data_IF_150206727352
#
_entry.id   IF_150206727352
#
_cell.length_a   1.000
_cell.length_b   1.000
_cell.length_c   1.000
_cell.angle_alpha   90.00
_cell.angle_beta   90.00
_cell.angle_gamma   90.00
#
_symmetry.space_group_name_H-M   'P 1'
#
loop_
_entity.id
_entity.type
_entity.pdbx_description
1 polymer ?
#
# COMPACT_ATOMS: atom_id res chain seq x y z
N UNK A 1 5.55 39.63 56.25
CA UNK A 1 5.81 39.56 57.34
C UNK A 1 6.83 40.88 57.71
N UNK A 2 6.87 40.98 59.30
CA UNK A 2 8.40 41.79 59.48
C UNK A 2 9.52 41.11 60.11
N UNK A 3 10.34 40.93 59.87
CA UNK A 3 11.80 40.80 60.74
C UNK A 3 12.55 41.79 61.48
N UNK A 4 12.55 42.03 62.80
CA UNK A 4 12.85 42.92 63.65
C UNK A 4 14.12 42.26 63.90
N UNK A 5 15.23 43.62 64.42
CA UNK A 5 15.97 43.19 65.04
C UNK A 5 16.61 44.43 66.23
N UNK A 6 16.27 44.03 67.03
CA UNK A 6 16.28 45.44 68.09
C UNK A 6 14.78 46.77 67.55
N UNK A 7 15.36 48.00 67.41
CA UNK A 7 14.15 48.67 67.45
C UNK A 7 14.32 49.07 65.71
N UNK A 8 14.43 48.18 64.74
CA UNK A 8 14.93 48.33 63.37
C UNK A 8 13.73 47.18 63.17
N UNK A 9 12.59 47.59 62.45
CA UNK A 9 12.20 46.55 61.91
C UNK A 9 11.32 47.11 60.52
N UNK A 10 12.07 45.81 59.68
CA UNK A 10 12.08 45.92 58.31
C UNK A 10 10.82 45.55 57.82
N UNK A 11 10.06 45.52 57.05
CA UNK A 11 8.84 45.67 56.32
C UNK A 11 9.19 44.51 54.65
N UNK A 12 9.26 43.34 55.41
CA UNK A 12 9.42 42.46 54.42
C UNK A 12 7.89 42.37 53.37
N UNK A 13 7.69 43.19 52.46
CA UNK A 13 6.23 42.72 51.91
C UNK A 13 6.44 41.72 50.62
N UNK A 14 6.05 40.55 50.80
CA UNK A 14 5.74 39.47 49.39
C UNK A 14 4.97 40.38 48.98
N UNK A 15 5.47 41.48 48.11
CA UNK A 15 4.99 42.48 46.84
C UNK A 15 4.76 40.64 45.68
N UNK A 16 3.32 39.83 46.12
CA UNK A 16 2.85 39.50 44.81
C UNK A 16 2.15 40.85 43.96
N UNK A 17 2.79 41.28 42.84
CA UNK A 17 2.72 42.10 41.70
C UNK A 17 1.37 41.29 41.67
N UNK A 18 0.56 42.80 41.50
CA UNK A 18 -1.07 42.52 41.27
C UNK A 18 -0.93 42.06 39.19
N UNK A 19 -0.16 41.97 38.85
CA UNK A 19 -0.02 42.04 37.29
C UNK A 19 0.56 40.60 36.70
N UNK A 20 1.05 39.87 38.34
CA UNK A 20 1.48 38.50 37.64
C UNK A 20 0.36 37.74 37.95
N UNK A 21 0.51 36.63 36.56
CA UNK A 21 -0.19 35.65 36.28
C UNK A 21 0.21 34.12 35.69
N UNK A 22 0.05 33.05 36.15
CA UNK A 22 0.65 32.15 35.67
C UNK A 22 0.38 31.40 34.08
N UNK A 23 1.51 30.41 33.92
CA UNK A 23 1.05 30.49 32.43
C UNK A 23 0.44 30.18 31.56
N UNK A 24 -0.40 30.61 30.29
CA UNK A 24 -1.39 29.65 29.99
C UNK A 24 -0.85 29.59 28.04
N UNK A 25 -1.02 28.78 27.88
CA UNK A 25 -0.40 27.86 25.91
C UNK A 25 -1.52 29.03 24.78
N UNK A 26 -1.39 29.82 24.39
CA UNK A 26 -2.05 30.21 23.29
C UNK A 26 -2.36 29.55 22.29
N UNK A 27 -1.41 28.78 21.78
CA UNK A 27 -1.14 28.38 20.55
C UNK A 27 -0.34 27.08 20.69
N UNK A 28 -1.14 25.98 20.37
CA UNK A 28 -1.18 24.45 20.93
C UNK A 28 -0.42 24.05 19.36
N UNK A 29 0.41 23.33 19.50
CA UNK A 29 0.97 22.21 18.12
C UNK A 29 0.06 21.64 18.19
N UNK A 30 0.24 20.86 16.85
CA UNK A 30 -0.63 20.22 16.00
C UNK A 30 0.01 19.07 14.94
N UNK A 31 -0.49 18.01 15.16
CA UNK A 31 0.12 16.68 14.52
C UNK A 31 0.66 17.27 13.34
N UNK A 32 1.97 16.75 12.39
CA UNK A 32 2.81 17.27 11.50
C UNK A 32 3.30 15.92 10.60
N UNK A 33 3.00 16.12 9.57
CA UNK A 33 3.66 14.91 8.56
C UNK A 33 4.47 15.88 7.38
N UNK A 34 5.86 15.63 7.85
CA UNK A 34 6.75 16.40 7.39
C UNK A 34 7.64 15.79 6.01
N UNK A 35 7.57 15.69 4.73
CA UNK A 35 8.48 15.28 3.29
C UNK A 35 10.12 15.51 4.48
N UNK A 36 10.96 14.75 3.48
CA UNK A 36 12.74 14.39 4.10
C UNK A 36 13.26 15.38 3.54
N UNK A 37 13.95 15.93 4.03
CA UNK A 37 14.87 17.01 4.14
C UNK A 37 14.19 18.41 4.21
N UNK A 38 13.28 18.28 4.54
CA UNK A 38 12.27 19.49 4.71
C UNK A 38 12.42 20.39 6.24
N UNK A 39 12.52 21.46 6.17
CA UNK A 39 12.52 21.66 7.49
C UNK A 39 11.02 21.69 8.32
N UNK A 40 11.07 21.68 9.60
CA UNK A 40 9.97 21.68 10.36
C UNK A 40 9.35 22.59 11.67
N UNK A 41 8.40 23.09 11.89
CA UNK A 41 8.18 23.42 12.97
C UNK A 41 7.06 23.61 14.01
N UNK A 42 6.82 22.73 15.17
CA UNK A 42 6.12 22.64 15.68
C UNK A 42 5.26 23.82 16.86
N UNK A 43 5.01 24.47 16.40
CA UNK A 43 4.60 25.66 16.86
C UNK A 43 4.51 26.01 18.81
N UNK A 44 4.18 26.28 19.32
CA UNK A 44 3.70 26.56 20.93
C UNK A 44 4.43 27.73 21.37
N UNK A 45 2.97 28.75 21.27
CA UNK A 45 3.21 30.10 22.28
C UNK A 45 2.29 30.17 23.63
N UNK A 46 3.08 30.65 24.31
CA UNK A 46 2.40 30.87 26.00
C UNK A 46 2.55 32.28 26.57
N UNK A 47 1.46 32.61 26.72
CA UNK A 47 1.56 33.72 27.64
C UNK A 47 1.45 33.28 29.47
N UNK A 48 2.61 34.46 30.21
CA UNK A 48 2.53 34.66 31.27
C UNK A 48 3.30 35.92 31.76
N UNK A 49 2.75 36.31 32.90
CA UNK A 49 3.86 37.34 34.35
C UNK A 49 4.59 36.61 35.38
N UNK A 50 5.28 36.89 35.60
CA UNK A 50 7.05 37.05 34.46
C UNK A 50 6.59 35.86 33.24
N UNK A 51 6.98 36.23 31.93
CA UNK A 51 7.11 35.26 31.16
C UNK A 51 7.46 34.15 30.90
N UNK A 52 7.03 32.99 30.72
CA UNK A 52 7.03 31.65 30.60
C UNK A 52 8.64 31.09 29.97
N UNK A 53 9.23 30.36 30.90
CA UNK A 53 10.11 29.51 30.33
C UNK A 53 9.41 28.25 29.07
N UNK A 54 9.94 28.20 28.21
CA UNK A 54 9.32 27.03 27.41
C UNK A 54 10.17 25.78 27.11
N UNK A 55 9.63 24.55 27.13
CA UNK A 55 10.34 23.27 26.93
C UNK A 55 9.82 22.50 26.09
N UNK A 56 10.41 21.83 25.57
CA UNK A 56 9.98 20.84 24.62
C UNK A 56 10.39 19.06 25.41
N UNK A 57 9.36 18.25 25.45
CA UNK A 57 9.11 17.25 25.51
C UNK A 57 8.61 16.20 24.49
N UNK A 58 9.51 15.03 24.22
CA UNK A 58 9.13 14.03 23.11
C UNK A 58 9.16 12.51 23.98
N UNK A 59 7.84 12.12 23.32
CA UNK A 59 7.97 10.94 24.58
C UNK A 59 8.35 11.24 25.83
N UNK A 60 8.04 11.62 26.34
CA UNK A 60 8.40 11.98 27.73
C UNK A 60 9.59 12.45 28.11
N UNK A 61 10.33 12.68 27.27
CA UNK A 61 11.88 12.66 27.53
C UNK A 61 12.50 14.24 26.96
N UNK A 62 13.04 14.96 27.57
CA UNK A 62 13.27 16.19 27.52
C UNK A 62 14.29 16.50 25.97
N UNK A 63 13.47 17.19 25.09
CA UNK A 63 14.39 17.41 23.86
C UNK A 63 15.50 18.76 23.97
N UNK A 64 16.46 17.97 23.41
CA UNK A 64 17.86 19.26 23.49
C UNK A 64 17.48 20.46 22.39
N UNK A 65 17.57 21.42 22.49
CA UNK A 65 17.92 22.28 21.64
C UNK A 65 19.12 23.03 21.94
N UNK A 66 18.96 23.44 20.27
CA UNK A 66 20.42 24.82 20.54
C UNK A 66 20.67 25.46 21.78
N UNK A 67 19.61 25.83 22.90
CA UNK A 67 19.81 26.50 24.12
C UNK A 67 20.74 25.46 24.84
N UNK A 68 20.76 24.31 24.73
CA UNK A 68 21.12 23.08 25.43
C UNK A 68 22.99 22.58 24.92
N UNK A 69 22.84 23.06 23.55
CA UNK A 69 23.84 22.61 22.73
C UNK A 69 23.79 23.34 21.49
N UNK A 70 24.85 24.63 21.50
CA UNK A 70 24.97 25.00 19.86
C UNK A 70 25.04 24.01 18.66
N UNK A 71 25.47 23.04 18.81
CA UNK A 71 25.51 21.87 17.51
C UNK A 71 24.14 21.19 17.02
N UNK A 72 23.36 21.85 18.09
CA UNK A 72 21.75 20.83 17.93
C UNK A 72 21.27 21.19 16.58
N UNK A 73 20.67 20.46 15.97
CA UNK A 73 19.61 20.75 15.14
C UNK A 73 18.69 20.81 14.89
N UNK A 74 18.24 21.44 16.06
CA UNK A 74 16.64 21.94 16.94
C UNK A 74 17.02 23.06 17.76
N UNK A 75 15.97 24.17 16.90
CA UNK A 75 16.31 25.75 17.66
C UNK A 75 14.76 25.66 18.21
N UNK A 76 15.04 25.98 19.13
CA UNK A 76 13.81 26.52 20.22
C UNK A 76 14.09 28.56 19.80
N UNK A 77 12.52 28.43 19.19
CA UNK A 77 12.35 29.68 18.81
C UNK A 77 12.41 31.06 20.05
N UNK A 78 11.89 32.01 19.33
CA UNK A 78 11.95 33.19 20.56
C UNK A 78 10.14 32.92 21.16
N UNK A 79 9.75 32.60 20.09
CA UNK A 79 8.18 32.41 20.37
C UNK A 79 7.69 31.24 21.19
N UNK A 80 8.63 30.31 21.78
CA UNK A 80 8.38 29.27 22.35
C UNK A 80 8.43 28.23 21.24
N UNK A 81 8.07 28.29 19.96
CA UNK A 81 8.25 27.06 18.63
C UNK A 81 9.54 26.28 18.52
N UNK A 82 9.29 25.16 18.33
CA UNK A 82 10.42 24.24 18.20
C UNK A 82 10.89 24.02 16.62
N UNK A 83 11.64 24.37 16.41
CA UNK A 83 12.02 24.47 14.30
C UNK A 83 13.08 23.54 14.78
N UNK A 84 12.80 22.83 13.28
CA UNK A 84 14.10 21.83 13.62
C UNK A 84 14.66 22.16 11.43
N UNK A 85 15.82 22.43 11.65
CA UNK A 85 16.81 22.57 10.90
C UNK A 85 16.39 21.01 9.29
N UNK A 86 16.50 20.00 9.97
CA UNK A 86 16.59 18.57 8.79
C UNK A 86 16.41 17.71 10.18
N UNK A 87 15.15 17.37 9.95
CA UNK A 87 14.63 15.80 10.83
C UNK A 87 15.47 14.53 10.30
N UNK A 88 16.02 14.01 11.52
CA UNK A 88 16.52 12.65 11.76
C UNK A 88 16.08 11.76 11.73
N UNK A 89 15.99 10.41 10.90
CA UNK A 89 15.10 9.01 10.52
C UNK A 89 15.95 8.17 11.14
N UNK A 90 17.79 8.67 11.38
CA UNK A 90 18.60 6.76 12.07
C UNK A 90 17.90 6.81 13.25
N UNK A 91 18.16 5.19 12.80
CA UNK A 91 17.75 4.58 14.10
C UNK A 91 18.29 4.69 15.66
N UNK A 92 17.29 5.10 16.42
CA UNK A 92 18.06 5.58 18.30
C UNK A 92 18.47 7.43 17.66
N UNK A 93 18.14 7.95 16.84
CA UNK A 93 18.48 9.45 17.04
C UNK A 93 17.19 10.08 15.98
N UNK A 94 16.36 9.13 15.87
CA UNK A 94 14.63 9.57 15.02
C UNK A 94 14.08 11.01 15.54
N UNK A 95 13.82 12.17 14.97
CA UNK A 95 13.43 12.73 15.66
C UNK A 95 11.47 12.78 15.53
N UNK A 96 11.05 11.66 14.98
CA UNK A 96 9.59 11.31 15.09
C UNK A 96 9.21 10.87 16.66
N UNK A 97 7.79 11.38 16.77
CA UNK A 97 7.27 11.01 17.96
C UNK A 97 6.62 11.76 18.54
N UNK A 98 5.82 11.99 19.28
CA UNK A 98 4.79 12.81 20.33
C UNK A 98 5.49 13.32 21.18
N UNK A 99 5.05 15.04 20.87
CA UNK A 99 5.92 16.26 21.40
C UNK A 99 4.70 16.98 22.24
N UNK A 100 5.52 17.30 23.27
CA UNK A 100 4.42 18.32 24.30
C UNK A 100 5.59 19.44 24.52
N UNK A 101 4.94 20.43 24.68
CA UNK A 101 5.41 22.16 25.48
C UNK A 101 4.73 22.11 27.15
N UNK A 102 5.91 22.84 27.44
CA UNK A 102 5.75 23.00 28.96
C UNK A 102 5.88 24.44 29.15
N UNK A 103 5.57 25.42 29.35
CA UNK A 103 5.46 26.33 29.74
C UNK A 103 5.48 27.21 31.50
N UNK A 104 6.66 27.43 31.47
CA UNK A 104 6.51 27.72 33.08
C UNK A 104 7.29 28.93 33.66
N UNK A 105 6.81 29.45 34.68
CA UNK A 105 6.99 30.67 35.34
C UNK A 105 7.01 30.24 36.91
N UNK A 106 7.24 31.15 38.14
CA UNK A 106 7.05 30.80 38.93
C UNK A 106 5.91 30.80 40.18
N UNK A 107 4.66 31.02 39.40
CA UNK A 107 3.36 31.18 39.64
C UNK A 107 3.02 29.71 38.97
N UNK A 108 3.45 28.92 38.07
CA UNK A 108 2.70 27.55 38.13
C UNK A 108 2.97 27.18 36.29
N UNK A 109 2.78 26.41 35.67
CA UNK A 109 3.06 25.42 34.65
C UNK A 109 1.49 25.51 33.57
N UNK A 110 2.02 25.71 32.55
CA UNK A 110 1.43 25.14 31.43
C UNK A 110 1.90 23.74 31.00
N UNK A 111 1.00 22.77 30.22
CA UNK A 111 1.33 22.08 29.58
C UNK A 111 0.40 21.54 28.22
N UNK A 112 1.16 21.94 27.24
CA UNK A 112 0.20 21.63 25.38
C UNK A 112 -1.01 20.13 25.82
N UNK A 113 -1.72 19.88 24.55
CA UNK A 113 -1.91 18.89 23.88
C UNK A 113 -0.66 18.40 22.87
N UNK A 114 -0.95 16.86 22.89
CA UNK A 114 0.03 16.24 22.46
C UNK A 114 0.02 16.47 20.58
N UNK A 115 0.97 16.14 19.77
CA UNK A 115 1.14 16.38 18.57
C UNK A 115 2.16 15.27 18.26
N UNK A 116 1.92 14.79 17.35
CA UNK A 116 3.00 13.64 16.46
C UNK A 116 3.81 14.23 15.66
N UNK A 117 5.02 14.42 15.46
CA UNK A 117 5.67 14.64 14.19
C UNK A 117 6.25 13.23 13.63
N UNK A 118 6.10 13.28 12.51
CA UNK A 118 5.82 11.92 11.60
C UNK A 118 6.63 12.58 10.54
N UNK A 119 8.15 11.51 9.66
CA UNK A 119 8.34 11.72 8.52
C UNK A 119 7.94 11.45 7.40
N UNK A 120 7.44 11.57 6.71
CA UNK A 120 6.52 10.93 5.17
C UNK A 120 7.59 10.19 4.59
N UNK A 121 7.83 9.11 4.63
CA UNK A 121 8.35 7.74 4.08
C UNK A 121 7.37 6.90 3.30
N UNK A 122 8.32 6.08 1.88
CA UNK A 122 7.97 5.09 1.39
C UNK A 122 9.35 4.23 0.97
N UNK A 123 8.93 3.18 1.61
CA UNK A 123 10.25 2.15 1.30
C UNK A 123 10.36 1.50 -0.18
N UNK A 124 11.12 1.31 -0.66
CA UNK A 124 11.53 0.68 -2.79
C UNK A 124 10.99 -0.85 -2.18
N UNK A 125 11.59 -1.51 -1.38
CA UNK A 125 11.06 -2.97 -1.10
C UNK A 125 9.25 -3.15 -1.25
N UNK A 126 8.74 -3.72 -1.82
CA UNK A 126 7.38 -4.27 -1.41
C UNK A 126 7.23 -5.46 -0.37
N UNK A 127 6.33 -5.36 0.20
CA UNK A 127 6.35 -6.56 1.32
C UNK A 127 6.08 -7.67 0.69
N UNK A 128 4.88 -7.50 -0.71
CA UNK A 128 4.42 -9.12 -1.05
C UNK A 128 4.21 -8.28 -2.90
N UNK A 129 5.11 -8.97 -3.62
CA UNK A 129 4.32 -8.30 -5.25
C UNK A 129 3.39 -9.86 -5.60
N UNK A 130 2.53 -9.06 -6.56
CA UNK A 130 1.87 -10.35 -7.12
C UNK A 130 2.59 -11.12 -7.73
N UNK A 131 1.85 -12.48 -8.60
CA UNK A 131 2.42 -13.20 -9.01
C UNK A 131 1.62 -13.64 -10.12
N UNK A 132 2.04 -14.29 -11.20
CA UNK A 132 1.32 -14.79 -12.42
C UNK A 132 0.36 -15.97 -12.00
N UNK A 133 -0.57 -16.08 -12.81
CA UNK A 133 -1.75 -16.95 -12.59
C UNK A 133 -2.17 -17.31 -13.75
N UNK A 134 -2.83 -18.33 -14.51
CA UNK A 134 -3.48 -19.34 -15.11
C UNK A 134 -4.65 -19.70 -14.67
N UNK A 135 -6.26 -19.66 -15.28
CA UNK A 135 -7.19 -20.03 -15.04
C UNK A 135 -7.85 -20.37 -16.37
N UNK A 136 -8.87 -20.86 -16.05
CA UNK A 136 -9.68 -21.12 -17.62
C UNK A 136 -10.76 -20.18 -17.41
N UNK A 137 -11.58 -19.98 -18.37
CA UNK A 137 -13.15 -19.39 -18.45
C UNK A 137 -13.83 -19.43 -17.17
N UNK A 138 -13.85 -18.21 -16.73
CA UNK A 138 -15.28 -18.34 -15.52
C UNK A 138 -14.67 -18.67 -14.02
N UNK A 139 -13.54 -19.20 -13.71
CA UNK A 139 -13.04 -19.44 -12.43
C UNK A 139 -12.20 -17.88 -11.95
N UNK A 140 -12.24 -17.60 -10.64
CA UNK A 140 -12.27 -16.80 -9.88
C UNK A 140 -10.28 -16.71 -10.05
N UNK A 141 -9.76 -15.39 -10.28
CA UNK A 141 -8.71 -14.93 -10.15
C UNK A 141 -8.63 -14.24 -8.98
N UNK A 142 -7.70 -13.87 -8.69
CA UNK A 142 -6.82 -12.88 -7.33
C UNK A 142 -5.62 -13.49 -7.29
N UNK A 143 -5.15 -11.44 -7.47
CA UNK A 143 -3.75 -10.94 -6.85
C UNK A 143 -3.74 -10.96 -5.94
N UNK A 144 -2.95 -10.78 -5.09
CA UNK A 144 -2.10 -10.67 -4.17
C UNK A 144 -0.97 -9.49 -4.05
N UNK A 145 -0.76 -7.89 -3.46
CA UNK A 145 -0.02 -7.11 -3.53
C UNK A 145 0.20 -6.64 -1.84
N UNK A 146 0.91 -6.60 -1.39
CA UNK A 146 1.45 -5.88 -0.11
C UNK A 146 2.39 -4.95 -0.45
N UNK A 147 2.01 -3.36 -0.37
CA UNK A 147 2.50 -2.31 -0.64
C UNK A 147 4.22 -2.11 -0.17
N UNK A 148 4.89 -1.66 0.24
CA UNK A 148 6.22 -1.29 1.03
C UNK A 148 6.09 -0.68 2.00
N UNK A 149 6.71 -0.59 2.91
CA UNK A 149 6.49 -0.02 4.36
C UNK A 149 6.45 1.91 4.01
N UNK A 150 5.37 2.64 4.37
CA UNK A 150 5.02 3.93 4.44
C UNK A 150 4.52 4.71 5.56
N UNK A 151 5.11 5.74 5.73
CA UNK A 151 3.81 6.87 6.58
C UNK A 151 4.04 7.77 5.82
N UNK A 152 2.16 8.42 5.82
CA UNK A 152 1.51 7.25 6.20
C UNK A 152 1.31 6.43 5.18
N UNK A 153 0.38 5.37 5.82
CA UNK A 153 0.60 4.01 5.15
C UNK A 153 -0.02 4.03 3.94
N UNK A 154 1.09 3.42 2.99
CA UNK A 154 0.25 3.46 1.29
C UNK A 154 -0.88 2.93 0.76
N UNK A 155 -1.76 3.92 -0.12
CA UNK A 155 -2.71 3.11 -0.37
C UNK A 155 -2.81 2.39 -1.57
N UNK A 156 -2.69 1.52 -1.80
CA UNK A 156 -2.95 0.30 -3.16
C UNK A 156 -3.83 0.65 -4.18
N UNK A 157 -3.52 1.17 -5.66
CA UNK A 157 -4.26 0.44 -6.90
C UNK A 157 -3.61 -0.14 -7.96
N UNK A 158 -4.20 -0.52 -8.96
CA UNK A 158 -3.77 -1.58 -9.69
C UNK A 158 -3.91 -0.85 -11.16
N UNK A 159 -2.57 -1.76 -12.55
CA UNK A 159 -2.85 -1.17 -13.49
C UNK A 159 -2.61 -2.53 -14.03
N UNK A 160 -3.51 -2.63 -15.33
CA UNK A 160 -3.50 -3.38 -15.76
C UNK A 160 -3.26 -3.35 -17.66
N UNK A 161 -2.34 -3.81 -18.11
CA UNK A 161 -1.69 -3.30 -19.43
C UNK A 161 -1.43 -1.61 -19.79
N UNK A 162 -0.60 -0.87 -18.97
CA UNK A 162 -0.36 0.48 -18.72
C UNK A 162 -1.44 1.05 -18.15
N UNK A 163 -2.86 1.18 -18.23
CA UNK A 163 -3.83 1.50 -17.79
C UNK A 163 -4.41 1.37 -16.10
N UNK A 164 -4.44 2.70 -15.83
CA UNK A 164 -5.17 2.55 -14.21
C UNK A 164 -6.63 1.67 -13.93
N UNK A 165 -6.49 0.91 -13.18
CA UNK A 165 -7.91 0.08 -12.69
C UNK A 165 -8.73 1.34 -12.24
N UNK A 166 -9.73 1.40 -12.33
CA UNK A 166 -10.95 2.49 -11.46
C UNK A 166 -11.65 1.07 -10.51
N UNK A 167 -11.56 1.60 -9.48
CA UNK A 167 -12.53 0.87 -8.89
C UNK A 167 -14.30 0.55 -8.30
N UNK A 168 -14.94 1.84 -9.43
CA UNK A 168 -16.10 1.31 -9.93
C UNK A 168 -16.76 0.35 -10.53
N UNK A 169 -15.29 -0.07 -11.42
CA UNK A 169 -15.77 -1.06 -12.36
C UNK A 169 -16.45 -2.51 -11.65
N UNK A 170 -17.62 -3.00 -11.99
CA UNK A 170 -18.20 -4.05 -11.65
C UNK A 170 -17.73 -5.12 -12.07
N UNK A 171 -16.58 -5.63 -12.83
CA UNK A 171 -15.87 -6.57 -12.94
C UNK A 171 -14.65 -6.96 -11.81
N UNK A 172 -14.66 -6.45 -10.76
CA UNK A 172 -13.83 -6.76 -10.22
C UNK A 172 -13.59 -6.08 -8.81
N UNK A 173 -12.81 -6.41 -7.73
CA UNK A 173 -12.82 -5.87 -6.31
C UNK A 173 -11.57 -5.67 -5.61
N UNK A 174 -11.43 -4.62 -5.22
CA UNK A 174 -9.79 -3.92 -4.83
C UNK A 174 -10.17 -4.09 -3.25
N UNK A 175 -9.51 -4.56 -2.57
CA UNK A 175 -10.10 -4.22 -1.08
C UNK A 175 -8.38 -4.83 -0.35
N UNK A 176 -7.69 -3.71 0.42
CA UNK A 176 -6.19 -3.68 0.88
C UNK A 176 -5.29 -4.82 0.40
N UNK A 177 -5.19 -4.47 -0.72
CA UNK A 177 -3.62 -4.65 -1.94
C UNK A 177 -4.18 -6.47 -2.60
N UNK A 178 -5.50 -6.88 -2.43
CA UNK A 178 -5.98 -7.63 -3.10
C UNK A 178 -7.15 -7.15 -4.47
N UNK A 179 -6.56 -8.02 -5.28
CA UNK A 179 -7.79 -7.59 -6.50
C UNK A 179 -8.22 -8.83 -6.85
N UNK A 180 -9.56 -9.02 -7.01
CA UNK A 180 -9.89 -10.54 -7.23
C UNK A 180 -11.09 -9.62 -8.35
N UNK A 181 -10.78 -11.04 -9.45
CA UNK A 181 -12.18 -10.83 -10.69
C UNK A 181 -12.90 -12.37 -10.39
N UNK A 182 -13.94 -12.51 -10.57
CA UNK A 182 -15.27 -13.72 -9.94
C UNK A 182 -14.92 -14.63 -10.94
N UNK A 183 -15.20 -13.97 -12.50
CA UNK A 183 -15.80 -14.78 -13.13
C UNK A 183 -14.65 -13.93 -13.99
N UNK A 184 -13.40 -15.22 -14.61
CA UNK A 184 -12.44 -14.61 -15.25
C UNK A 184 -12.77 -14.18 -16.98
N UNK A 185 -12.93 -13.54 -17.74
CA UNK A 185 -12.98 -13.69 -18.99
C UNK A 185 -11.63 -13.62 -19.82
N UNK A 186 -11.64 -13.35 -21.39
CA UNK A 186 -10.66 -13.49 -21.82
C UNK A 186 -9.85 -12.25 -22.22
N UNK A 187 -10.79 -11.02 -22.22
CA UNK A 187 -10.24 -9.79 -21.72
C UNK A 187 -9.94 -9.74 -20.62
N UNK A 188 -9.83 -10.36 -19.28
CA UNK A 188 -8.96 -10.19 -18.16
C UNK A 188 -7.66 -10.70 -18.26
N UNK A 189 -7.10 -11.61 -19.27
CA UNK A 189 -5.42 -11.69 -19.51
C UNK A 189 -4.82 -10.16 -19.62
N UNK A 190 -3.83 -10.42 -18.93
CA UNK A 190 -2.81 -9.34 -19.71
C UNK A 190 -1.65 -8.85 -18.37
N UNK A 191 -0.92 -7.90 -18.28
CA UNK A 191 0.03 -7.70 -17.04
C UNK A 191 -0.77 -6.71 -16.22
N UNK A 192 -0.48 -7.19 -15.22
CA UNK A 192 -1.12 -6.48 -13.94
C UNK A 192 0.15 -5.96 -12.94
N UNK A 193 0.02 -4.76 -12.68
CA UNK A 193 1.09 -4.37 -11.94
C UNK A 193 0.11 -3.34 -10.76
N UNK A 194 0.76 -3.74 -9.46
CA UNK A 194 0.02 -3.01 -8.05
C UNK A 194 1.16 -1.71 -7.83
N UNK A 195 0.28 -0.80 -7.64
CA UNK A 195 1.07 0.76 -7.35
C UNK A 195 0.86 0.67 -5.61
N UNK A 196 1.68 1.55 -5.17
CA UNK A 196 1.43 1.58 -3.76
C UNK A 196 1.80 3.35 -3.64
N UNK A 197 0.70 4.23 -3.18
CA UNK A 197 0.88 5.14 -3.17
C UNK A 197 0.73 6.09 -1.97
N UNK A 198 1.60 6.94 -1.12
CA UNK A 198 1.70 7.91 -0.02
C UNK A 198 2.35 8.99 -0.14
N UNK A 199 2.10 10.28 0.62
CA UNK A 199 2.84 11.56 0.36
C UNK A 199 4.26 11.66 0.23
N UNK A 200 4.59 10.37 0.29
CA UNK A 200 6.44 10.68 0.39
C UNK A 200 6.25 10.27 -1.56
N UNK A 201 5.52 9.98 -2.52
CA UNK A 201 5.58 9.26 -3.32
C UNK A 201 4.57 7.65 -3.88
N UNK A 202 5.39 7.47 -5.56
CA UNK A 202 4.70 6.64 -5.27
C UNK A 202 5.92 5.37 -5.71
N UNK A 203 5.55 3.84 -6.05
CA UNK A 203 6.03 2.84 -6.00
C UNK A 203 5.20 1.69 -6.80
N UNK A 204 5.91 1.05 -7.46
CA UNK A 204 4.90 -0.24 -8.45
C UNK A 204 6.00 -1.33 -8.65
N UNK A 205 4.64 -2.44 -8.59
CA UNK A 205 5.35 -3.63 -8.42
C UNK A 205 6.08 -4.19 -8.95
N UNK A 206 6.96 -5.45 -9.05
CA UNK A 206 6.46 -6.64 -10.15
C UNK A 206 5.60 -6.53 -10.89
N UNK A 207 5.70 -7.13 -12.46
CA UNK A 207 4.31 -7.21 -13.16
C UNK A 207 4.00 -9.06 -12.93
N UNK A 208 2.68 -8.97 -13.11
CA UNK A 208 2.50 -10.33 -12.95
C UNK A 208 1.45 -10.64 -14.38
N UNK A 209 1.58 -11.80 -14.83
CA UNK A 209 0.85 -12.22 -15.83
C UNK A 209 -0.60 -12.61 -15.52
N UNK A 210 -1.64 -12.65 -16.03
CA UNK A 210 -2.73 -13.52 -15.95
C UNK A 210 -3.14 -13.69 -17.41
N UNK A 211 -3.12 -15.18 -17.79
CA UNK A 211 -3.48 -16.06 -18.72
C UNK A 211 -4.71 -16.52 -18.54
N UNK A 212 -6.21 -16.04 -18.85
CA UNK A 212 -7.18 -16.67 -18.96
C UNK A 212 -7.18 -18.16 -20.60
N UNK A 213 -7.55 -19.09 -19.99
CA UNK A 213 -7.49 -20.08 -21.43
C UNK A 213 -8.72 -20.87 -21.56
N UNK A 214 -9.06 -21.44 -22.78
CA UNK A 214 -10.44 -21.95 -22.65
C UNK A 214 -10.61 -23.46 -22.85
N UNK A 215 -10.99 -24.03 -22.59
CA UNK A 215 -11.41 -25.84 -22.34
C UNK A 215 -11.35 -26.13 -23.81
N UNK A 216 -10.96 -27.23 -24.07
CA UNK A 216 -11.39 -27.98 -25.75
C UNK A 216 -13.00 -27.80 -25.32
N UNK A 217 -13.92 -27.67 -26.44
CA UNK A 217 -14.96 -27.62 -26.93
C UNK A 217 -14.94 -28.04 -28.37
N UNK A 218 -15.84 -29.48 -28.28
CA UNK A 218 -16.13 -29.89 -29.89
C UNK A 218 -16.93 -28.62 -30.60
N UNK A 219 -16.92 -28.06 -31.96
CA UNK A 219 -17.51 -27.07 -32.60
C UNK A 219 -18.35 -28.08 -33.42
N UNK A 220 -17.47 -29.40 -33.65
CA UNK A 220 -18.31 -30.22 -34.89
C UNK A 220 -17.52 -31.36 -34.44
N UNK A 221 -18.77 -32.28 -33.88
CA UNK A 221 -18.46 -33.79 -33.63
C UNK A 221 -18.22 -34.90 -34.77
N UNK A 222 -17.52 -35.82 -34.53
CA UNK A 222 -17.96 -37.09 -35.71
C UNK A 222 -19.86 -37.38 -35.81
N UNK A 223 -20.28 -37.79 -36.72
CA UNK A 223 -21.74 -38.36 -36.94
C UNK A 223 -21.84 -39.91 -37.21
N UNK A 224 -22.71 -40.50 -37.02
CA UNK A 224 -22.83 -42.02 -37.08
C UNK A 224 -22.87 -42.10 -38.33
N UNK A 225 -22.32 -43.27 -39.33
CA UNK A 225 -22.33 -43.55 -40.36
C UNK A 225 -22.51 -44.94 -41.17
N UNK A 226 -23.61 -45.44 -41.66
CA UNK A 226 -24.16 -46.41 -42.32
C UNK A 226 -23.61 -46.86 -43.68
N UNK A 227 -22.22 -47.61 -44.25
CA UNK A 227 -22.23 -47.36 -45.93
C UNK A 227 -21.65 -48.72 -45.73
N UNK A 228 -21.98 -49.12 -47.10
CA UNK A 228 -21.61 -50.18 -48.01
C UNK A 228 -20.49 -50.88 -47.46
N UNK A 229 -20.21 -52.31 -47.53
CA UNK A 229 -18.75 -53.04 -47.80
C UNK A 229 -18.09 -52.39 -48.99
N UNK A 230 -16.92 -52.30 -48.94
CA UNK A 230 -15.91 -51.35 -49.87
C UNK A 230 -15.85 -50.29 -49.75
N UNK A 231 -16.68 -49.27 -49.17
CA UNK A 231 -17.18 -48.05 -49.17
C UNK A 231 -15.98 -47.00 -48.24
N UNK A 232 -15.74 -45.81 -48.71
CA UNK A 232 -14.65 -44.98 -47.74
C UNK A 232 -15.50 -44.04 -46.69
N UNK A 233 -15.30 -43.70 -46.11
CA UNK A 233 -16.28 -43.03 -44.60
C UNK A 233 -15.45 -41.94 -44.52
N UNK A 234 -16.04 -40.83 -44.00
CA UNK A 234 -15.05 -39.82 -43.83
C UNK A 234 -16.07 -39.07 -42.56
N UNK A 235 -14.67 -38.94 -41.31
CA UNK A 235 -15.14 -38.36 -40.31
C UNK A 235 -14.26 -37.14 -39.50
N UNK A 236 -15.58 -36.01 -39.32
CA UNK A 236 -15.06 -34.43 -39.15
C UNK A 236 -15.28 -34.37 -37.64
N UNK A 237 -14.09 -33.70 -37.45
CA UNK A 237 -13.96 -33.25 -35.74
C UNK A 237 -13.10 -32.00 -35.66
N UNK A 238 -14.25 -31.35 -35.33
CA UNK A 238 -13.43 -29.81 -34.85
C UNK A 238 -13.97 -29.32 -33.64
N UNK A 239 -12.48 -28.70 -33.16
CA UNK A 239 -12.25 -28.15 -32.26
C UNK A 239 -12.05 -26.74 -31.71
N UNK A 240 -12.76 -26.25 -30.65
CA UNK A 240 -12.11 -24.20 -30.11
C UNK A 240 -11.52 -25.22 -28.91
N UNK A 241 -10.66 -24.01 -28.57
CA UNK A 241 -9.82 -23.97 -27.03
C UNK A 241 -8.62 -22.99 -27.20
N UNK A 242 -7.69 -22.86 -25.95
CA UNK A 242 -6.68 -21.87 -25.99
C UNK A 242 -6.17 -22.48 -24.96
N UNK A 243 -4.78 -23.52 -25.11
CA UNK A 243 -4.53 -23.52 -26.55
C UNK A 243 -4.86 -24.21 -27.49
N UNK A 244 -4.87 -24.06 -28.81
CA UNK A 244 -5.65 -25.07 -29.51
C UNK A 244 -5.84 -26.55 -29.63
N UNK A 245 -6.68 -27.32 -29.12
CA UNK A 245 -6.74 -28.18 -28.82
C UNK A 245 -6.37 -29.26 -29.74
N UNK A 246 -4.98 -30.38 -29.80
CA UNK A 246 -5.06 -31.53 -31.07
C UNK A 246 -5.96 -32.70 -30.67
N UNK A 247 -6.14 -33.05 -32.06
CA UNK A 247 -7.13 -33.54 -32.03
C UNK A 247 -6.62 -35.06 -32.54
N UNK A 248 -7.35 -36.32 -31.41
CA UNK A 248 -6.53 -38.12 -31.83
C UNK A 248 -7.62 -38.40 -32.45
N UNK A 249 -7.49 -39.48 -33.48
CA UNK A 249 -8.89 -40.54 -33.48
C UNK A 249 -8.78 -41.99 -32.55
N UNK A 250 -9.55 -42.34 -32.33
CA UNK A 250 -8.81 -43.99 -31.81
C UNK A 250 -10.94 -44.78 -32.27
N UNK A 251 -10.49 -45.85 -32.13
CA UNK A 251 -11.19 -46.80 -32.46
C UNK A 251 -11.66 -47.63 -31.06
N UNK A 252 -12.93 -48.13 -30.33
CA UNK A 252 -12.90 -48.41 -29.21
C UNK A 252 -12.41 -49.74 -29.26
N UNK A 253 -13.03 -50.52 -29.85
CA UNK A 253 -12.46 -51.86 -29.91
C UNK A 253 -10.89 -52.35 -31.02
N UNK A 254 -10.16 -51.79 -30.74
CA UNK A 254 -8.54 -51.79 -31.16
C UNK A 254 -7.74 -50.88 -31.49
N UNK A 255 -7.23 -51.00 -32.96
CA UNK A 255 -6.59 -49.97 -33.69
C UNK A 255 -7.31 -49.67 -34.76
N UNK A 256 -6.92 -48.54 -35.17
CA UNK A 256 -7.71 -47.89 -36.64
C UNK A 256 -7.53 -48.66 -37.86
N UNK A 257 -8.02 -49.31 -38.67
CA UNK A 257 -7.29 -49.86 -40.24
C UNK A 257 -6.00 -49.47 -40.30
N UNK A 258 -5.05 -50.26 -40.16
CA UNK A 258 -3.66 -49.86 -40.57
C UNK A 258 -3.47 -49.79 -41.94
N UNK A 259 -3.31 -48.70 -43.13
CA UNK A 259 -3.36 -48.95 -44.48
C UNK A 259 -4.26 -48.61 -44.81
N UNK A 260 -5.34 -48.26 -44.05
CA UNK A 260 -6.81 -48.37 -44.57
C UNK A 260 -7.10 -46.64 -43.62
N UNK A 261 -6.64 -46.28 -43.22
CA UNK A 261 -6.84 -44.94 -42.38
C UNK A 261 -5.67 -43.44 -43.36
N UNK A 262 -6.50 -42.50 -43.44
CA UNK A 262 -6.19 -41.44 -43.95
C UNK A 262 -6.50 -39.88 -43.15
N UNK A 263 -5.34 -39.66 -42.80
CA UNK A 263 -5.83 -38.13 -41.41
C UNK A 263 -5.16 -37.04 -42.63
N UNK A 264 -6.09 -36.60 -42.89
CA UNK A 264 -6.08 -34.85 -43.99
C UNK A 264 -5.89 -34.07 -43.63
N UNK A 265 -5.99 -33.52 -42.23
CA UNK A 265 -5.72 -32.13 -41.40
C UNK A 265 -5.89 -32.23 -40.08
N UNK A 266 -5.52 -33.59 -39.41
CA UNK A 266 -5.89 -33.65 -37.88
C UNK A 266 -6.79 -33.59 -37.24
N UNK A 267 -8.11 -33.05 -37.96
CA UNK A 267 -9.37 -33.07 -37.64
C UNK A 267 -10.30 -34.00 -38.16
N UNK A 268 -9.78 -34.19 -39.72
CA UNK A 268 -10.76 -35.12 -40.45
C UNK A 268 -9.85 -36.64 -40.82
N UNK A 269 -10.70 -37.98 -40.66
CA UNK A 269 -10.04 -39.38 -40.64
C UNK A 269 -10.77 -39.81 -41.64
N UNK A 270 -10.20 -39.85 -42.64
CA UNK A 270 -10.61 -41.35 -44.27
C UNK A 270 -10.73 -42.73 -43.54
N UNK A 271 -11.51 -43.36 -43.57
CA UNK A 271 -11.70 -45.04 -43.09
C UNK A 271 -11.92 -45.93 -44.65
N UNK A 272 -10.55 -45.84 -45.36
CA UNK A 272 -10.85 -46.75 -46.48
C UNK A 272 -11.21 -48.07 -46.75
N UNK A 273 -12.30 -48.43 -47.62
CA UNK A 273 -12.46 -49.79 -47.95
C UNK A 273 -13.40 -50.45 -46.74
N UNK A 274 -14.38 -50.00 -46.30
CA UNK A 274 -15.17 -50.52 -44.88
C UNK A 274 -15.35 -52.02 -45.06
N UNK A 275 -15.03 -53.12 -43.91
CA UNK A 275 -15.27 -54.33 -44.34
C UNK A 275 -16.19 -54.64 -43.52
N UNK A 276 -17.43 -55.23 -44.27
CA UNK A 276 -18.50 -56.08 -42.80
C UNK A 276 -17.37 -56.58 -41.68
N UNK A 277 -17.95 -56.21 -40.44
CA UNK A 277 -17.36 -57.25 -39.45
C UNK A 277 -18.60 -58.09 -39.03
#
# INVERSE_FOLDING_TARGET
HFVCCGEVCVVISSKFRSDEFPPRIIDQPVDLIVPRERPATLNCRAEGNPEPAIQWFRNGEYVETNKDDIYSQRTLLPDGSLFFLRLNQRKGKSDEGVYTCVARNHLGTAISRNASLYIRALQEEFRRHPSDVVVTVGEQVVLECSPPRGHPEPVVTWKKDGTLMHRKDQSYVMHNGKLTIAHAQKTDSGVYVCIATNEAGQRESRAAQISVLEKPVFTRRPSDAAVKSGSTVLFSCETRGDPIPAVHWYKEEGQLPAGRQDVEDENQIFLKKILNG
#
